data_IF_028619874922
#
_entry.id   IF_028619874922
#
_cell.length_a   1.000
_cell.length_b   1.000
_cell.length_c   1.000
_cell.angle_alpha   90.00
_cell.angle_beta   90.00
_cell.angle_gamma   90.00
#
_symmetry.space_group_name_H-M   'P 1'
#
loop_
_entity.id
_entity.type
_entity.pdbx_description
1 polymer ?
#
# COMPACT_ATOMS: atom_id res chain seq x y z
N UNK A 1 -14.58 2.37 -28.53
CA UNK A 1 -12.98 2.95 -28.64
C UNK A 1 -12.66 3.05 -27.26
N UNK A 2 -12.13 2.13 -26.85
CA UNK A 2 -11.90 2.24 -24.96
C UNK A 2 -10.96 3.17 -24.46
N UNK A 3 -11.08 4.22 -25.12
CA UNK A 3 -10.07 5.53 -24.33
C UNK A 3 -10.78 6.19 -23.09
N UNK A 4 -10.39 5.34 -21.64
CA UNK A 4 -11.34 5.56 -20.99
C UNK A 4 -10.80 7.46 -20.71
N UNK A 5 -11.78 7.99 -19.63
CA UNK A 5 -11.98 9.29 -19.22
C UNK A 5 -9.98 9.63 -18.80
N UNK A 6 -10.12 11.16 -19.43
CA UNK A 6 -8.85 11.80 -19.30
C UNK A 6 -7.69 11.12 -18.23
N UNK A 7 -8.39 11.57 -16.97
CA UNK A 7 -7.84 11.01 -15.63
C UNK A 7 -6.94 9.44 -15.45
N UNK A 8 -8.17 8.65 -16.20
CA UNK A 8 -7.80 7.18 -16.44
C UNK A 8 -6.48 6.97 -17.27
N UNK A 9 -6.24 8.07 -18.53
CA UNK A 9 -5.00 8.04 -18.87
C UNK A 9 -4.31 8.37 -18.83
N UNK A 10 -4.28 9.51 -17.85
CA UNK A 10 -2.98 10.19 -16.69
C UNK A 10 -2.46 9.19 -15.80
N UNK A 11 -3.60 8.83 -14.82
CA UNK A 11 -3.03 7.80 -14.10
C UNK A 11 -2.18 6.44 -14.71
N UNK A 12 -2.72 6.39 -15.91
CA UNK A 12 -2.44 4.61 -16.40
C UNK A 12 -0.19 5.10 -16.98
N UNK A 13 -0.51 6.57 -17.17
CA UNK A 13 1.20 6.74 -17.91
C UNK A 13 1.90 6.74 -16.19
N UNK A 14 1.31 7.52 -15.22
CA UNK A 14 1.58 7.53 -14.07
C UNK A 14 2.24 6.20 -13.42
N UNK A 15 1.30 5.35 -13.60
CA UNK A 15 1.33 3.71 -13.00
C UNK A 15 2.75 3.46 -13.77
N UNK A 16 2.63 3.32 -15.06
CA UNK A 16 4.00 3.20 -15.77
C UNK A 16 4.88 3.13 -15.59
N UNK A 17 4.91 5.29 -15.80
CA UNK A 17 6.52 5.51 -14.88
C UNK A 17 6.99 4.95 -13.55
N UNK A 18 6.05 4.51 -12.88
CA UNK A 18 6.15 3.74 -11.65
C UNK A 18 6.77 2.52 -11.76
N UNK A 19 5.97 1.88 -12.56
CA UNK A 19 6.32 0.46 -12.42
C UNK A 19 7.86 0.26 -13.16
N UNK A 20 8.60 1.00 -14.26
CA UNK A 20 9.46 1.16 -14.59
C UNK A 20 10.86 1.67 -13.54
N UNK A 21 10.62 2.67 -12.86
CA UNK A 21 11.29 3.13 -11.55
C UNK A 21 11.44 1.98 -10.81
N UNK A 22 10.20 1.13 -10.03
CA UNK A 22 10.53 0.09 -9.30
C UNK A 22 11.70 -0.72 -9.72
N UNK A 23 11.61 -1.19 -10.93
CA UNK A 23 12.39 -2.50 -12.00
C UNK A 23 14.27 -1.99 -11.39
N UNK A 24 14.20 -0.12 -11.93
CA UNK A 24 15.40 -0.07 -11.34
C UNK A 24 15.84 0.43 -10.00
N UNK A 25 14.78 0.16 -8.99
CA UNK A 25 15.09 0.73 -7.38
C UNK A 25 15.09 -1.00 -7.12
N UNK A 26 14.51 -2.15 -7.43
CA UNK A 26 14.74 -3.60 -7.06
C UNK A 26 16.05 -3.89 -7.45
N UNK A 27 16.50 -3.72 -8.93
CA UNK A 27 18.27 -3.82 -8.89
C UNK A 27 18.97 -3.42 -7.82
N UNK A 28 18.47 -2.04 -7.11
CA UNK A 28 19.68 -1.37 -6.55
C UNK A 28 19.01 -1.81 -5.25
N UNK A 29 18.42 -2.67 -4.99
CA UNK A 29 17.81 -3.01 -3.57
C UNK A 29 18.64 -4.68 -3.60
N UNK A 30 18.23 -5.17 -4.62
CA UNK A 30 19.45 -6.23 -4.65
C UNK A 30 20.49 -6.28 -4.64
N UNK A 31 21.11 -5.05 -5.27
CA UNK A 31 22.54 -4.99 -5.38
C UNK A 31 23.46 -4.46 -3.72
N UNK A 32 22.50 -3.99 -2.91
CA UNK A 32 22.87 -3.92 -1.57
C UNK A 32 22.26 -4.69 -0.65
N UNK A 33 21.78 -5.64 -1.10
CA UNK A 33 21.49 -6.74 -0.58
C UNK A 33 20.51 -6.38 0.75
N UNK A 34 19.25 -5.72 0.44
CA UNK A 34 18.14 -5.51 1.28
C UNK A 34 17.16 -6.44 1.33
N UNK A 35 17.06 -6.79 0.32
CA UNK A 35 15.94 -8.35 0.15
C UNK A 35 16.76 -9.34 1.29
N UNK A 36 17.63 -9.73 1.76
CA UNK A 36 17.99 -10.73 2.67
C UNK A 36 18.35 -9.87 4.17
N UNK A 37 18.10 -9.11 4.32
CA UNK A 37 17.80 -8.59 5.54
C UNK A 37 16.69 -8.20 6.26
N UNK A 38 16.21 -7.80 7.85
CA UNK A 38 15.07 -7.95 8.09
C UNK A 38 14.93 -6.48 8.53
N UNK A 39 14.21 -6.13 8.33
CA UNK A 39 13.28 -4.46 8.61
C UNK A 39 12.63 -4.86 10.03
N UNK A 40 13.25 -3.96 10.72
CA UNK A 40 12.24 -3.51 11.70
C UNK A 40 10.97 -2.31 11.49
N UNK A 41 9.81 -2.66 11.57
CA UNK A 41 9.10 -1.67 11.19
C UNK A 41 7.89 -1.11 12.27
N UNK A 42 7.39 -0.12 12.38
CA UNK A 42 6.25 0.58 13.26
C UNK A 42 5.21 0.26 12.43
N UNK A 43 4.82 -0.31 12.86
CA UNK A 43 2.72 -0.02 12.63
C UNK A 43 2.11 0.54 13.33
N UNK A 44 1.40 2.31 13.13
CA UNK A 44 0.52 2.63 13.81
C UNK A 44 -0.93 2.62 13.08
N UNK A 45 -1.60 2.90 13.81
CA UNK A 45 -2.69 2.93 13.84
C UNK A 45 -3.44 4.68 13.44
N UNK A 46 -3.89 4.98 12.79
CA UNK A 46 -4.25 5.93 12.62
C UNK A 46 -5.84 5.97 12.40
N UNK A 47 -5.90 7.43 12.57
CA UNK A 47 -7.73 7.95 12.02
C UNK A 47 -7.29 9.09 11.20
N UNK A 48 -7.86 9.15 10.20
CA UNK A 48 -8.06 10.35 9.46
C UNK A 48 -8.99 11.33 9.42
N UNK A 49 -8.88 12.15 10.50
CA UNK A 49 -9.43 13.22 11.32
C UNK A 49 -8.75 14.67 11.78
N UNK A 50 -9.47 15.66 12.27
CA UNK A 50 -8.78 17.02 11.98
C UNK A 50 -10.03 18.01 11.78
N UNK A 51 -9.87 18.71 12.23
CA UNK A 51 -10.95 20.49 12.06
C UNK A 51 -9.89 21.23 10.83
N UNK A 52 -10.43 22.17 9.90
CA UNK A 52 -9.80 22.47 8.86
C UNK A 52 -8.20 23.08 8.98
N UNK A 53 -7.65 22.89 10.32
CA UNK A 53 -6.50 23.33 11.06
C UNK A 53 -4.99 22.49 11.04
N UNK A 54 -5.63 21.08 11.10
CA UNK A 54 -4.84 20.20 11.00
C UNK A 54 -5.61 18.94 10.52
N UNK A 55 -5.37 18.94 9.17
CA UNK A 55 -5.19 17.96 8.11
C UNK A 55 -4.58 17.02 8.07
N UNK A 56 -4.96 15.51 8.66
CA UNK A 56 -4.06 14.65 8.65
C UNK A 56 -4.22 13.40 8.98
N UNK A 57 -3.70 12.22 9.25
CA UNK A 57 -3.15 10.99 9.41
C UNK A 57 -3.10 11.01 10.82
N UNK A 58 -3.75 11.07 12.07
CA UNK A 58 -3.40 10.92 13.42
C UNK A 58 -3.54 9.95 13.78
N UNK A 59 -2.98 9.48 14.96
CA UNK A 59 -2.42 7.98 16.02
C UNK A 59 -3.99 8.38 16.64
N UNK A 60 -3.96 7.21 17.12
CA UNK A 60 -4.99 6.87 17.87
C UNK A 60 -4.56 7.23 19.34
N UNK A 61 -5.79 7.82 20.16
CA UNK A 61 -5.41 8.37 21.54
C UNK A 61 -5.96 7.30 22.43
N UNK A 62 -6.03 6.14 22.93
CA UNK A 62 -4.51 5.72 23.40
C UNK A 62 -3.53 4.89 21.90
N UNK A 63 -2.60 5.42 22.05
CA UNK A 63 -1.79 5.01 20.53
C UNK A 63 -1.97 3.51 20.69
N UNK A 64 -2.41 3.09 19.37
CA UNK A 64 -2.38 1.75 18.97
C UNK A 64 -1.70 1.36 18.06
N UNK A 65 -0.51 0.66 18.28
CA UNK A 65 0.39 0.44 17.37
C UNK A 65 1.27 -1.32 17.71
N UNK A 66 1.81 -1.77 16.68
CA UNK A 66 2.72 -2.81 16.72
C UNK A 66 4.38 -2.52 16.15
N UNK A 67 5.07 -3.36 16.72
CA UNK A 67 6.37 -3.50 16.06
C UNK A 67 6.75 -4.63 15.38
N UNK A 68 7.02 -4.69 14.43
CA UNK A 68 7.66 -6.62 13.70
C UNK A 68 8.79 -6.19 12.49
N UNK A 69 9.38 -7.49 12.87
CA UNK A 69 10.07 -7.52 11.75
C UNK A 69 9.91 -8.37 10.79
N UNK A 70 10.24 -8.04 9.95
CA UNK A 70 10.04 -8.84 8.26
C UNK A 70 11.10 -9.04 7.54
N UNK A 71 11.25 -9.77 6.91
CA UNK A 71 12.42 -9.54 5.83
C UNK A 71 12.25 -8.82 4.46
N UNK A 72 12.89 -7.84 4.46
CA UNK A 72 13.00 -6.89 3.04
C UNK A 72 12.77 -7.54 2.24
N UNK A 73 12.98 -8.75 1.81
CA UNK A 73 12.35 -9.36 -0.27
C UNK A 73 10.84 -10.20 0.30
N UNK A 74 10.07 -9.70 1.36
CA UNK A 74 8.48 -9.80 1.81
C UNK A 74 7.97 -9.19 0.72
N UNK A 75 6.85 -10.10 -0.07
CA UNK A 75 5.96 -8.66 -0.96
C UNK A 75 5.02 -8.49 -0.41
N UNK A 76 4.10 -7.07 -0.32
CA UNK A 76 3.68 -6.87 0.45
C UNK A 76 2.23 -7.47 0.44
N UNK A 77 1.63 -7.92 -0.41
CA UNK A 77 0.37 -9.23 -0.06
C UNK A 77 1.18 -10.15 1.11
N UNK A 78 2.14 -10.92 1.22
CA UNK A 78 2.63 -11.67 2.16
C UNK A 78 2.90 -11.12 3.59
N UNK A 79 3.39 -9.75 3.54
CA UNK A 79 3.57 -8.72 4.47
C UNK A 79 2.12 -8.41 5.32
N UNK A 80 0.92 -8.39 4.25
CA UNK A 80 -0.51 -7.66 4.44
C UNK A 80 -1.30 -9.45 5.51
N UNK A 81 -0.87 -10.85 4.38
CA UNK A 81 -1.76 -11.48 5.12
C UNK A 81 -1.00 -11.81 6.49
N UNK A 82 0.10 -12.19 6.52
CA UNK A 82 0.75 -13.08 7.46
C UNK A 82 1.89 -12.63 8.46
N UNK A 83 1.58 -10.87 7.91
CA UNK A 83 2.54 -10.11 8.95
C UNK A 83 1.60 -9.12 10.36
N UNK A 84 0.67 -8.01 9.07
CA UNK A 84 0.03 -6.92 9.60
C UNK A 84 -1.02 -7.34 9.92
N UNK A 85 -2.01 -8.83 9.55
CA UNK A 85 -3.61 -8.94 9.30
C UNK A 85 -3.28 -9.39 11.03
N UNK A 86 -2.27 -10.63 11.11
CA UNK A 86 -2.19 -11.45 12.22
C UNK A 86 -1.88 -10.13 13.59
N UNK A 87 -0.88 -9.41 13.51
CA UNK A 87 -0.20 -8.31 14.62
C UNK A 87 -1.50 -7.47 15.00
N UNK A 88 -2.48 -7.11 13.96
CA UNK A 88 -3.35 -6.29 14.26
C UNK A 88 -4.72 -6.95 14.71
N UNK A 89 -4.64 -8.42 14.95
CA UNK A 89 -5.88 -9.28 15.26
C UNK A 89 -6.99 -8.99 14.25
N UNK A 90 -6.70 -8.97 12.97
CA UNK A 90 -7.48 -8.71 11.95
C UNK A 90 -7.88 -10.16 11.13
N UNK A 91 -9.18 -10.36 10.94
CA UNK A 91 -8.94 -11.42 10.66
C UNK A 91 -8.74 -11.51 8.75
N UNK A 92 -8.02 -12.79 8.76
CA UNK A 92 -7.71 -12.94 6.90
C UNK A 92 -8.52 -12.62 5.84
N UNK A 93 -8.12 -12.29 4.82
CA UNK A 93 -9.58 -12.12 3.61
C UNK A 93 -10.53 -11.82 4.05
N UNK A 94 -10.35 -11.04 5.18
CA UNK A 94 -12.08 -10.45 5.12
C UNK A 94 -12.46 -9.40 4.34
N UNK A 95 -11.73 -8.43 3.84
CA UNK A 95 -11.66 -6.86 3.89
C UNK A 95 -10.17 -7.29 2.69
N UNK A 96 -10.47 -6.48 1.53
CA UNK A 96 -9.65 -5.74 0.65
C UNK A 96 -8.61 -4.71 1.31
N UNK A 97 -7.46 -4.54 0.97
CA UNK A 97 -6.89 -3.67 1.48
C UNK A 97 -5.74 -2.99 0.09
N UNK A 98 -5.21 -1.99 0.59
CA UNK A 98 -3.91 -0.54 -0.24
C UNK A 98 -3.18 -0.05 0.26
N UNK A 99 -2.12 -0.26 0.40
CA UNK A 99 -0.95 0.48 0.65
C UNK A 99 -0.93 1.96 -0.20
N UNK A 100 -0.64 3.18 0.14
CA UNK A 100 -0.78 4.35 -0.53
C UNK A 100 0.60 5.03 -0.33
N UNK A 101 1.72 5.36 -1.20
CA UNK A 101 2.52 6.06 -1.11
C UNK A 101 2.60 7.16 -0.72
N UNK A 102 2.09 8.27 0.37
CA UNK A 102 2.40 9.46 0.67
C UNK A 102 2.95 10.49 -0.24
N UNK A 103 3.90 10.21 -0.87
CA UNK A 103 5.02 10.98 -1.50
C UNK A 103 4.46 11.25 -2.78
N UNK A 104 3.97 10.38 -3.40
CA UNK A 104 3.22 10.19 -5.29
C UNK A 104 2.19 9.97 -5.09
N UNK A 105 0.94 9.49 -3.87
CA UNK A 105 -0.16 8.84 -4.17
C UNK A 105 -0.25 7.46 -4.82
N UNK A 106 1.07 6.91 -5.42
CA UNK A 106 1.04 5.57 -5.91
C UNK A 106 0.36 4.82 -4.86
N UNK A 107 -0.89 3.56 -5.63
CA UNK A 107 -1.20 2.71 -4.93
C UNK A 107 -1.30 1.37 -5.26
N UNK A 108 -1.16 0.42 -4.08
CA UNK A 108 -0.61 -0.90 -4.41
C UNK A 108 -1.85 -1.63 -3.94
N UNK A 109 -2.37 -2.89 -4.74
CA UNK A 109 -3.29 -3.87 -3.80
C UNK A 109 -3.43 -4.83 -4.82
N UNK A 110 -4.18 -5.78 -4.13
CA UNK A 110 -4.25 -7.17 -5.13
C UNK A 110 -5.52 -6.89 -5.86
N UNK A 111 -4.99 -6.79 -7.35
CA UNK A 111 -5.60 -6.41 -8.54
C UNK A 111 -6.27 -7.23 -8.65
N UNK A 112 -6.82 -8.74 -8.65
CA UNK A 112 -7.14 -9.77 -8.00
C UNK A 112 -8.10 -9.98 -7.09
N UNK A 113 -8.44 -9.02 -6.15
CA UNK A 113 -9.34 -9.21 -5.16
C UNK A 113 -10.86 -9.11 -5.54
N UNK A 114 -11.67 -10.20 -4.94
CA UNK A 114 -13.00 -9.98 -4.90
C UNK A 114 -13.68 -9.40 -3.86
N UNK A 115 -13.01 -9.04 -2.97
CA UNK A 115 -13.43 -8.34 -1.52
C UNK A 115 -14.90 -7.64 -2.22
N UNK A 116 -15.64 -7.70 -1.12
CA UNK A 116 -16.62 -6.44 -1.69
C UNK A 116 -16.30 -4.93 -1.75
N UNK A 117 -15.49 -4.72 -0.73
CA UNK A 117 -14.91 -3.25 -0.60
C UNK A 117 -14.76 -2.95 -1.98
N UNK A 118 -13.76 -3.56 -2.61
CA UNK A 118 -13.05 -3.45 -3.67
C UNK A 118 -14.22 -2.62 -4.43
N UNK A 119 -15.13 -2.75 -4.78
CA UNK A 119 -16.16 -1.78 -5.73
C UNK A 119 -16.14 0.01 -5.19
N UNK A 120 -15.55 0.28 -4.29
CA UNK A 120 -15.58 1.55 -3.73
C UNK A 120 -14.07 2.04 -4.48
N UNK A 121 -13.03 1.05 -5.25
CA UNK A 121 -11.45 1.79 -5.52
C UNK A 121 -11.84 2.63 -6.41
N UNK A 122 -12.76 2.79 -7.48
CA UNK A 122 -12.79 4.03 -7.88
C UNK A 122 -12.99 5.33 -7.52
N UNK A 123 -12.93 5.44 -5.87
CA UNK A 123 -13.14 6.45 -5.06
C UNK A 123 -11.93 6.76 -4.45
N UNK A 124 -11.27 6.07 -4.36
CA UNK A 124 -9.85 5.97 -3.65
C UNK A 124 -8.51 5.80 -4.75
N UNK A 125 -8.56 5.44 -6.07
CA UNK A 125 -7.94 5.59 -7.13
C UNK A 125 -8.87 5.16 -8.64
N UNK A 126 -7.95 5.44 -9.47
CA UNK A 126 -8.09 5.63 -11.22
C UNK A 126 -7.30 4.87 -11.22
N UNK A 127 -6.22 3.95 -11.22
CA UNK A 127 -5.33 3.05 -11.21
C UNK A 127 -4.66 2.54 -10.26
N UNK A 128 -3.91 1.49 -10.55
CA UNK A 128 -2.84 1.00 -9.15
C UNK A 128 -2.01 -0.38 -9.69
N UNK A 129 -0.97 -0.02 -8.79
CA UNK A 129 0.02 -1.57 -9.34
C UNK A 129 -0.22 -2.33 -8.59
N UNK A 130 0.11 -4.03 -8.60
CA UNK A 130 -0.33 -5.00 -8.23
C UNK A 130 0.93 -5.15 -6.98
N UNK A 131 0.40 -5.92 -6.16
CA UNK A 131 0.47 -6.27 -4.49
C UNK A 131 2.06 -7.46 -4.33
N UNK A 132 2.78 -7.84 -5.09
CA UNK A 132 3.02 -9.20 -5.67
C UNK A 132 4.78 -8.64 -6.03
#
# INVERSE_FOLDING_TARGET
SEEGSPEKQFASVLRKKKERQLQVDLQDVQDRRLFSRDLTLRIELCYMGGNDREPGFHACEPSVFRTVSVSGGMTLRMFHDRVLGPAMGWVRNYHGYMYVVPSDGSVFLCQKSKAIDMMHLSMHAWDSIDDS
#
